data_IF_945850031085
#
_entry.id   IF_945850031085
#
_cell.length_a   1.000
_cell.length_b   1.000
_cell.length_c   1.000
_cell.angle_alpha   90.00
_cell.angle_beta   90.00
_cell.angle_gamma   90.00
#
_symmetry.space_group_name_H-M   'P 1'
#
loop_
_entity.id
_entity.type
_entity.pdbx_description
1 polymer ?
#
# COMPACT_ATOMS: atom_id res chain seq x y z
N UNK A 1 55.70 30.69 8.95
CA UNK A 1 56.19 32.45 7.87
C UNK A 1 56.12 32.25 6.43
N UNK A 2 54.87 33.23 6.45
CA UNK A 2 54.61 32.71 4.72
C UNK A 2 53.94 31.92 3.61
N UNK A 3 53.28 32.15 3.12
CA UNK A 3 52.58 33.19 2.22
C UNK A 3 50.71 33.06 1.40
N UNK A 4 50.04 33.89 1.95
CA UNK A 4 48.82 34.11 0.84
C UNK A 4 49.81 34.90 -0.81
N UNK A 5 49.23 34.12 -1.26
CA UNK A 5 49.35 33.47 -2.95
C UNK A 5 49.77 32.70 -3.58
N UNK A 6 48.17 32.44 -4.10
CA UNK A 6 47.10 32.42 -5.39
C UNK A 6 45.97 32.08 -5.37
N UNK A 7 44.81 32.60 -4.79
CA UNK A 7 43.65 32.54 -4.73
C UNK A 7 42.90 32.43 -6.50
N UNK A 8 42.23 31.95 -6.82
CA UNK A 8 41.52 32.08 -8.27
C UNK A 8 40.02 32.57 -7.30
N UNK A 9 39.61 33.38 -8.16
CA UNK A 9 38.57 33.98 -7.82
C UNK A 9 36.77 33.22 -7.92
N UNK A 10 35.74 33.14 -6.90
CA UNK A 10 35.16 32.47 -7.19
C UNK A 10 34.02 33.32 -8.23
N UNK A 11 33.48 32.53 -9.24
CA UNK A 11 32.53 33.29 -10.40
C UNK A 11 31.31 33.89 -9.65
N UNK A 12 30.87 34.66 -9.82
CA UNK A 12 29.75 35.74 -9.27
C UNK A 12 28.65 34.96 -10.24
N UNK A 13 27.75 34.54 -9.28
CA UNK A 13 26.38 34.64 -9.73
C UNK A 13 25.82 35.68 -8.96
N UNK A 14 25.00 36.85 -9.76
CA UNK A 14 23.92 37.98 -9.89
C UNK A 14 22.37 36.83 -9.95
N UNK A 15 21.72 37.19 -8.48
CA UNK A 15 21.02 36.77 -8.47
C UNK A 15 20.08 36.85 -7.17
N UNK A 16 19.61 37.86 -7.01
CA UNK A 16 19.18 38.12 -5.94
C UNK A 16 17.66 37.87 -5.02
N UNK A 17 17.63 36.55 -4.08
CA UNK A 17 16.69 36.08 -3.50
C UNK A 17 16.30 36.50 -1.97
N UNK A 18 15.82 37.61 -1.96
CA UNK A 18 15.11 38.39 -0.89
C UNK A 18 14.09 37.29 -0.47
N UNK A 19 14.39 37.32 0.56
CA UNK A 19 13.18 36.44 1.18
C UNK A 19 11.84 36.47 1.16
N UNK A 20 10.88 35.99 1.09
CA UNK A 20 9.64 36.37 1.23
C UNK A 20 8.72 35.05 2.15
N UNK A 21 7.98 35.54 2.87
CA UNK A 21 7.42 34.61 3.92
C UNK A 21 5.89 34.99 3.17
N UNK A 22 5.14 34.05 2.62
CA UNK A 22 3.93 34.37 2.25
C UNK A 22 3.47 33.20 1.43
N UNK A 23 2.20 32.67 1.58
CA UNK A 23 0.95 32.66 2.34
C UNK A 23 -0.09 30.93 2.39
N UNK A 24 -0.13 30.51 3.76
CA UNK A 24 -1.16 29.13 3.57
C UNK A 24 -2.29 30.22 2.57
N UNK A 25 -2.84 29.47 2.01
CA UNK A 25 -4.53 30.32 1.70
C UNK A 25 -4.99 28.85 1.46
N UNK A 26 -5.85 29.10 2.57
CA UNK A 26 -7.07 28.31 2.92
C UNK A 26 -7.83 28.11 1.66
N UNK A 27 -7.95 26.87 0.95
CA UNK A 27 -9.60 26.75 0.48
C UNK A 27 -10.02 25.76 1.31
N UNK A 28 -11.13 26.31 2.56
CA UNK A 28 -11.97 25.54 2.98
C UNK A 28 -13.11 25.34 2.07
N UNK A 29 -13.31 23.78 2.18
CA UNK A 29 -14.20 23.61 1.68
C UNK A 29 -15.25 22.12 2.53
N UNK A 30 -16.24 23.01 3.48
CA UNK A 30 -17.03 22.42 4.26
C UNK A 30 -16.96 20.69 4.50
N UNK A 31 -16.75 20.06 6.04
CA UNK A 31 -17.19 18.94 6.23
C UNK A 31 -18.67 18.24 6.34
N UNK A 32 -18.53 17.14 5.45
CA UNK A 32 -19.93 16.61 6.02
C UNK A 32 -19.17 15.07 6.32
N UNK A 33 -19.53 15.11 8.02
CA UNK A 33 -19.33 13.73 8.86
C UNK A 33 -20.63 13.25 7.68
N UNK A 34 -20.29 12.06 6.92
CA UNK A 34 -21.14 10.87 6.51
C UNK A 34 -19.89 9.48 6.86
N UNK A 35 -20.97 8.57 7.83
CA UNK A 35 -20.02 7.30 8.05
C UNK A 35 -20.42 6.42 6.56
N UNK A 36 -19.61 6.25 5.77
CA UNK A 36 -19.32 4.67 5.45
C UNK A 36 -18.05 4.80 4.34
N UNK A 37 -16.90 4.45 5.27
CA UNK A 37 -15.95 4.12 4.01
C UNK A 37 -16.43 2.56 3.94
N UNK A 38 -16.97 2.45 2.68
CA UNK A 38 -17.39 0.80 2.02
C UNK A 38 -16.64 0.91 0.76
N UNK A 39 -15.37 0.47 1.04
CA UNK A 39 -14.48 0.76 -0.52
C UNK A 39 -15.44 0.17 -1.14
N UNK A 40 -15.95 0.31 -3.11
CA UNK A 40 -16.30 -0.91 -3.66
C UNK A 40 -15.85 -1.81 -3.89
N UNK A 41 -15.09 -2.73 -3.11
CA UNK A 41 -14.47 -3.77 -3.84
C UNK A 41 -15.20 -5.02 -4.59
N UNK A 42 -14.27 -5.52 -5.16
CA UNK A 42 -14.95 -6.56 -6.13
C UNK A 42 -15.73 -7.81 -4.94
N UNK A 43 -16.83 -8.17 -5.72
CA UNK A 43 -17.61 -8.14 -6.89
C UNK A 43 -18.60 -6.53 -6.91
N UNK A 44 -18.74 -5.82 -5.89
CA UNK A 44 -19.47 -4.94 -5.92
C UNK A 44 -19.16 -3.98 -7.08
N UNK A 45 -18.48 -3.40 -6.72
CA UNK A 45 -17.55 -2.54 -8.63
C UNK A 45 -17.66 -3.16 -9.43
N UNK A 46 -17.46 -4.21 -9.93
CA UNK A 46 -17.91 -4.91 -11.45
C UNK A 46 -19.15 -5.36 -11.90
N UNK A 47 -20.06 -5.58 -11.24
CA UNK A 47 -21.26 -5.39 -10.88
C UNK A 47 -21.55 -4.28 -11.60
N UNK A 48 -21.93 -3.30 -10.34
CA UNK A 48 -22.25 -1.77 -10.75
C UNK A 48 -21.75 -1.09 -12.11
N UNK A 49 -20.46 -1.48 -12.49
CA UNK A 49 -19.97 -1.18 -13.23
C UNK A 49 -20.45 -1.92 -15.07
N UNK A 50 -20.76 -2.88 -14.86
CA UNK A 50 -21.71 -3.76 -15.75
C UNK A 50 -23.18 -2.97 -15.58
N UNK A 51 -23.82 -2.99 -14.83
CA UNK A 51 -24.99 -2.61 -14.51
C UNK A 51 -25.17 -1.23 -14.93
N UNK A 52 -24.36 -0.40 -14.92
CA UNK A 52 -24.19 1.15 -15.24
C UNK A 52 -23.79 1.35 -16.77
N UNK A 53 -23.00 0.35 -17.30
CA UNK A 53 -23.07 0.07 -18.87
C UNK A 53 -24.49 -0.26 -19.66
N UNK A 54 -25.34 -1.58 -18.90
CA UNK A 54 -26.95 -1.91 -19.38
C UNK A 54 -27.64 -0.48 -19.34
N UNK A 55 -27.40 0.18 -18.21
CA UNK A 55 -27.83 1.65 -18.15
C UNK A 55 -27.91 2.78 -19.34
N UNK A 56 -27.08 3.30 -19.41
CA UNK A 56 -26.20 3.93 -20.83
C UNK A 56 -26.72 3.10 -22.09
N UNK A 57 -26.56 1.90 -22.31
CA UNK A 57 -27.46 1.07 -23.45
C UNK A 57 -29.29 0.73 -23.58
N UNK A 58 -29.64 1.28 -22.06
CA UNK A 58 -31.22 1.44 -22.18
C UNK A 58 -31.61 -0.19 -21.98
N UNK A 59 -30.52 -1.14 -21.45
CA UNK A 59 -30.93 -2.50 -20.92
C UNK A 59 -31.01 -2.70 -19.80
N UNK A 60 -31.09 -1.77 -18.83
CA UNK A 60 -30.95 -2.23 -17.56
C UNK A 60 -32.35 -2.69 -17.06
N UNK A 61 -33.58 -2.41 -17.76
CA UNK A 61 -34.71 -2.56 -17.07
C UNK A 61 -35.21 -4.35 -17.74
N UNK A 62 -34.79 -4.47 -18.59
CA UNK A 62 -34.54 -5.79 -19.47
C UNK A 62 -33.49 -6.98 -18.68
N UNK A 63 -32.73 -6.02 -17.96
CA UNK A 63 -31.83 -7.01 -17.06
C UNK A 63 -32.77 -7.32 -15.55
N UNK A 64 -33.57 -5.98 -15.11
CA UNK A 64 -34.59 -6.49 -14.01
C UNK A 64 -35.45 -7.14 -14.41
N UNK A 65 -36.11 -6.70 -15.68
CA UNK A 65 -37.42 -8.26 -15.93
C UNK A 65 -37.05 -9.78 -15.78
N UNK A 66 -35.36 -10.19 -16.08
CA UNK A 66 -34.77 -10.93 -16.34
C UNK A 66 -34.30 -11.75 -14.82
N UNK A 67 -34.15 -10.86 -13.48
CA UNK A 67 -33.82 -10.93 -12.27
C UNK A 67 -34.95 -11.12 -11.63
N UNK A 68 -36.25 -10.83 -12.05
CA UNK A 68 -37.35 -10.92 -11.67
C UNK A 68 -37.91 -12.41 -12.09
N UNK A 69 -37.87 -12.32 -13.24
CA UNK A 69 -38.11 -13.92 -13.97
C UNK A 69 -37.58 -14.97 -13.53
N UNK A 70 -36.33 -14.98 -13.12
CA UNK A 70 -35.64 -16.24 -12.97
C UNK A 70 -35.07 -16.06 -11.39
N UNK A 71 -35.00 -15.46 -11.11
CA UNK A 71 -34.49 -15.49 -9.47
C UNK A 71 -35.18 -14.32 -8.64
N UNK A 72 -36.62 -14.19 -8.55
CA UNK A 72 -37.53 -13.41 -7.85
C UNK A 72 -36.77 -13.33 -6.47
N UNK A 73 -36.21 -14.39 -5.86
CA UNK A 73 -35.59 -13.64 -4.45
C UNK A 73 -34.32 -12.37 -4.59
N UNK A 74 -34.00 -12.46 -5.27
CA UNK A 74 -33.28 -11.07 -5.42
C UNK A 74 -34.05 -9.63 -6.07
N UNK A 75 -35.03 -10.31 -6.51
CA UNK A 75 -36.20 -8.82 -6.62
C UNK A 75 -36.36 -7.33 -6.35
N UNK A 76 -36.28 -6.46 -7.25
CA UNK A 76 -36.34 -5.03 -6.45
C UNK A 76 -37.90 -5.00 -6.57
N UNK A 77 -38.89 -3.68 -5.95
CA UNK A 77 -39.80 -2.62 -6.13
C UNK A 77 -39.61 -2.06 -7.49
N UNK A 78 -40.86 -2.60 -8.45
CA UNK A 78 -40.69 -2.00 -9.36
C UNK A 78 -40.84 -0.65 -9.58
N UNK A 79 -39.67 0.20 -9.45
CA UNK A 79 -39.55 1.59 -10.09
C UNK A 79 -39.12 2.10 -11.13
N UNK A 80 -39.67 3.20 -11.57
CA UNK A 80 -39.54 3.74 -13.07
C UNK A 80 -38.47 3.75 -13.93
N UNK A 81 -37.42 4.52 -12.76
CA UNK A 81 -35.80 4.26 -13.49
C UNK A 81 -34.81 3.69 -12.69
N UNK A 82 -34.32 2.39 -12.77
CA UNK A 82 -34.00 1.63 -11.55
C UNK A 82 -32.45 2.02 -11.45
N UNK A 83 -32.22 2.36 -10.57
CA UNK A 83 -30.89 2.60 -9.92
C UNK A 83 -29.98 1.29 -9.80
N UNK A 84 -28.93 1.48 -10.57
CA UNK A 84 -27.91 0.42 -10.79
C UNK A 84 -27.19 0.21 -9.12
N UNK A 85 -26.80 0.82 -8.74
CA UNK A 85 -26.09 0.83 -7.33
C UNK A 85 -27.28 -0.02 -6.35
N UNK A 86 -28.46 0.79 -6.11
CA UNK A 86 -29.35 -0.34 -5.59
C UNK A 86 -29.73 -2.05 -5.99
N UNK A 87 -29.70 -1.73 -7.39
CA UNK A 87 -29.63 -3.47 -7.45
C UNK A 87 -28.35 -4.48 -7.11
N UNK A 88 -27.40 -3.65 -7.30
CA UNK A 88 -26.19 -4.17 -6.74
C UNK A 88 -26.19 -4.62 -5.28
N UNK A 89 -26.42 -4.25 -4.36
CA UNK A 89 -26.73 -3.96 -3.47
C UNK A 89 -27.30 -4.74 -2.82
N UNK A 90 -29.19 -5.17 -3.34
CA UNK A 90 -29.75 -5.70 -3.17
C UNK A 90 -29.61 -7.02 -3.50
N UNK A 91 -28.65 -7.57 -4.58
CA UNK A 91 -28.45 -8.72 -4.66
C UNK A 91 -27.46 -9.35 -4.01
N UNK A 92 -26.51 -8.57 -3.55
CA UNK A 92 -25.45 -8.51 -2.75
C UNK A 92 -25.79 -9.10 -1.08
N UNK A 93 -26.78 -8.27 -0.49
CA UNK A 93 -27.80 -8.49 0.59
C UNK A 93 -28.52 -10.06 0.85
N UNK A 94 -29.20 -9.91 -0.92
CA UNK A 94 -30.24 -11.24 -0.59
C UNK A 94 -29.50 -12.97 -0.79
N UNK A 95 -28.45 -12.56 -2.11
CA UNK A 95 -28.13 -13.76 -2.75
C UNK A 95 -26.47 -13.68 -2.32
N UNK A 96 -26.02 -12.87 -1.54
CA UNK A 96 -24.41 -12.97 -1.30
C UNK A 96 -23.56 -12.83 -2.63
N UNK A 97 -22.28 -12.34 -2.59
CA UNK A 97 -21.31 -12.15 -3.55
C UNK A 97 -21.15 -12.88 -4.53
N UNK A 98 -20.53 -14.50 -4.33
CA UNK A 98 -20.85 -15.13 -5.29
C UNK A 98 -21.34 -15.78 -5.91
N UNK A 99 -22.91 -15.62 -5.32
CA UNK A 99 -24.20 -15.98 -6.01
C UNK A 99 -24.93 -14.92 -6.84
N UNK A 100 -24.47 -14.08 -6.77
CA UNK A 100 -25.04 -12.30 -7.39
C UNK A 100 -23.82 -12.52 -8.38
N UNK A 101 -22.49 -12.60 -8.35
CA UNK A 101 -21.91 -12.60 -10.00
C UNK A 101 -22.52 -13.85 -10.86
N UNK A 102 -22.25 -14.93 -10.46
CA UNK A 102 -23.38 -16.10 -10.94
C UNK A 102 -24.63 -15.51 -11.95
N UNK A 103 -25.42 -15.09 -10.86
CA UNK A 103 -26.67 -14.21 -11.47
C UNK A 103 -26.59 -13.44 -12.44
N UNK A 104 -25.34 -12.58 -12.73
CA UNK A 104 -25.50 -11.42 -13.63
C UNK A 104 -24.96 -12.01 -14.96
N UNK A 105 -23.95 -12.65 -14.34
CA UNK A 105 -23.06 -13.96 -15.61
C UNK A 105 -24.60 -14.47 -16.30
N UNK A 106 -25.45 -15.18 -15.89
CA UNK A 106 -26.63 -16.27 -16.28
C UNK A 106 -27.58 -15.14 -17.37
N UNK A 107 -27.81 -13.95 -16.78
CA UNK A 107 -28.66 -12.85 -16.90
C UNK A 107 -28.14 -12.43 -18.49
N UNK A 108 -26.74 -11.91 -18.46
CA UNK A 108 -26.27 -11.10 -19.41
C UNK A 108 -26.02 -12.11 -20.51
N UNK A 109 -25.78 -13.71 -20.24
CA UNK A 109 -25.80 -14.47 -21.66
C UNK A 109 -27.38 -14.70 -22.02
N UNK A 110 -28.34 -14.70 -21.50
CA UNK A 110 -29.45 -14.91 -21.72
C UNK A 110 -29.81 -13.43 -22.85
N UNK A 111 -29.34 -12.46 -21.91
CA UNK A 111 -29.64 -10.99 -22.86
C UNK A 111 -28.72 -10.71 -24.32
N UNK A 112 -27.63 -11.97 -24.15
CA UNK A 112 -26.54 -11.85 -25.32
C UNK A 112 -25.67 -10.93 -25.14
N UNK A 113 -25.80 -10.01 -24.10
CA UNK A 113 -24.52 -9.43 -23.80
C UNK A 113 -23.11 -9.67 -23.72
N UNK A 114 -22.28 -10.72 -25.05
CA UNK A 114 -21.29 -11.01 -24.73
C UNK A 114 -20.18 -10.09 -24.41
N UNK A 115 -20.17 -8.86 -24.86
CA UNK A 115 -18.91 -8.34 -24.32
C UNK A 115 -18.90 -7.99 -22.46
N UNK A 116 -20.32 -7.89 -22.12
CA UNK A 116 -20.46 -7.76 -20.75
C UNK A 116 -20.07 -8.99 -20.03
N UNK A 117 -20.45 -10.16 -20.43
CA UNK A 117 -20.39 -11.38 -20.00
C UNK A 117 -18.74 -11.69 -19.92
N UNK A 118 -17.92 -11.29 -21.09
CA UNK A 118 -16.23 -11.45 -21.33
C UNK A 118 -15.80 -10.43 -19.91
N UNK A 119 -16.59 -9.45 -19.99
CA UNK A 119 -15.76 -8.56 -19.61
C UNK A 119 -15.77 -8.72 -18.02
N UNK A 120 -17.15 -9.39 -17.43
CA UNK A 120 -17.45 -9.56 -16.11
C UNK A 120 -16.57 -10.99 -15.39
N UNK A 121 -16.81 -11.62 -16.74
CA UNK A 121 -15.91 -12.84 -16.43
C UNK A 121 -14.48 -12.69 -16.31
N UNK A 122 -13.59 -11.98 -16.76
CA UNK A 122 -12.04 -11.29 -16.58
C UNK A 122 -11.87 -10.70 -15.11
N UNK A 123 -12.47 -9.81 -15.04
CA UNK A 123 -12.91 -9.46 -13.54
C UNK A 123 -12.97 -10.61 -12.64
N UNK A 124 -13.46 -11.18 -12.38
CA UNK A 124 -13.42 -12.10 -11.66
C UNK A 124 -12.21 -13.48 -11.61
N UNK A 125 -12.02 -13.84 -13.23
CA UNK A 125 -10.79 -14.43 -13.15
C UNK A 125 -9.56 -13.36 -12.69
N UNK A 126 -9.14 -12.38 -12.67
CA UNK A 126 -8.20 -11.29 -12.53
C UNK A 126 -8.28 -11.58 -10.83
N UNK A 127 -9.48 -10.81 -10.37
CA UNK A 127 -9.62 -11.19 -8.39
C UNK A 127 -9.32 -12.48 -7.99
N UNK A 128 -9.64 -13.81 -8.90
CA UNK A 128 -9.16 -14.77 -8.59
C UNK A 128 -7.71 -14.95 -8.17
N UNK A 129 -6.40 -14.20 -9.28
CA UNK A 129 -5.75 -15.03 -9.47
C UNK A 129 -4.70 -13.56 -8.53
N UNK A 130 -5.77 -12.87 -7.94
CA UNK A 130 -5.22 -11.68 -7.09
C UNK A 130 -4.69 -12.73 -5.86
N UNK A 131 -6.20 -13.12 -5.38
CA UNK A 131 -5.79 -13.96 -4.42
C UNK A 131 -4.94 -14.86 -3.81
N UNK A 132 -5.05 -15.84 -5.09
CA UNK A 132 -4.30 -16.81 -5.34
C UNK A 132 -2.46 -16.34 -4.80
N UNK A 133 -2.43 -15.17 -5.36
CA UNK A 133 -1.19 -14.76 -5.42
C UNK A 133 -0.58 -14.34 -3.98
N UNK A 134 -2.01 -13.57 -3.20
CA UNK A 134 -1.63 -12.96 -1.53
C UNK A 134 -1.58 -13.93 -0.85
N UNK A 135 -2.21 -15.36 -1.36
CA UNK A 135 -2.25 -16.53 -0.17
C UNK A 135 -0.61 -17.03 0.24
N UNK A 136 -0.62 -17.52 -1.22
CA UNK A 136 1.11 -17.50 -1.75
C UNK A 136 2.02 -16.49 -1.55
N UNK A 137 2.49 -15.58 -1.39
CA UNK A 137 2.98 -14.47 -1.03
C UNK A 137 3.34 -14.56 0.70
N UNK A 138 1.95 -14.76 1.51
CA UNK A 138 2.23 -14.59 2.74
C UNK A 138 2.73 -16.15 2.85
N UNK A 139 2.50 -17.46 2.10
CA UNK A 139 2.89 -18.31 2.68
C UNK A 139 4.67 -18.70 2.82
N UNK A 140 5.02 -17.49 1.88
CA UNK A 140 6.12 -17.92 1.38
C UNK A 140 7.32 -16.47 2.25
N UNK A 141 6.16 -15.89 2.49
CA UNK A 141 7.19 -14.51 3.65
C UNK A 141 6.77 -15.23 5.23
N UNK A 142 5.27 -15.60 5.32
CA UNK A 142 5.64 -16.59 6.59
C UNK A 142 7.32 -17.44 6.94
N UNK A 143 7.45 -18.41 5.95
CA UNK A 143 8.33 -19.05 5.88
C UNK A 143 9.75 -18.68 6.19
N UNK A 144 9.86 -17.47 5.20
CA UNK A 144 11.00 -16.98 5.38
C UNK A 144 11.09 -16.10 6.64
N UNK A 145 10.19 -15.38 7.14
CA UNK A 145 10.56 -15.02 8.62
C UNK A 145 10.23 -15.48 9.32
N UNK A 146 9.45 -16.96 9.55
CA UNK A 146 9.46 -17.26 10.90
C UNK A 146 10.28 -17.89 11.54
N UNK A 147 11.52 -17.87 11.25
CA UNK A 147 12.86 -18.34 11.65
C UNK A 147 13.93 -16.71 11.48
N UNK A 148 14.99 -17.27 12.72
CA UNK A 148 15.78 -16.51 12.79
C UNK A 148 17.21 -16.76 12.95
N UNK A 149 18.34 -16.91 12.72
CA UNK A 149 19.72 -17.19 12.90
C UNK A 149 20.64 -16.63 13.74
N UNK A 150 20.76 -17.06 14.78
CA UNK A 150 22.06 -15.91 15.91
C UNK A 150 23.35 -16.75 15.44
N UNK A 151 24.50 -15.74 15.10
CA UNK A 151 25.48 -15.78 15.03
C UNK A 151 26.07 -16.85 13.97
N UNK A 152 26.94 -16.86 13.65
CA UNK A 152 27.59 -17.86 12.76
C UNK A 152 27.50 -20.03 12.98
N UNK A 153 26.32 -19.62 13.91
CA UNK A 153 25.81 -21.23 13.85
C UNK A 153 24.87 -21.11 12.65
N UNK A 154 25.14 -22.23 11.44
CA UNK A 154 25.18 -22.49 10.13
C UNK A 154 23.86 -23.71 10.32
N UNK A 155 22.39 -23.39 10.00
CA UNK A 155 21.59 -23.84 9.74
C UNK A 155 20.95 -25.31 10.85
N UNK A 156 21.41 -25.81 11.66
CA UNK A 156 20.96 -26.66 12.68
C UNK A 156 20.13 -26.24 13.67
N UNK A 157 19.71 -25.44 13.77
CA UNK A 157 18.61 -24.74 14.72
C UNK A 157 18.13 -23.85 14.92
N UNK A 158 17.28 -23.47 13.79
CA UNK A 158 17.20 -22.41 14.07
C UNK A 158 15.71 -21.82 14.90
N UNK A 159 16.02 -20.65 15.51
CA UNK A 159 14.81 -20.60 16.50
C UNK A 159 13.52 -19.61 15.68
N UNK A 160 12.35 -20.17 16.53
CA UNK A 160 11.53 -19.10 15.88
C UNK A 160 10.98 -17.19 16.36
N UNK A 161 11.04 -16.40 15.71
CA UNK A 161 11.20 -15.01 15.76
C UNK A 161 10.29 -14.84 16.79
N UNK A 162 9.16 -15.54 16.58
CA UNK A 162 8.01 -14.84 17.35
C UNK A 162 8.74 -15.86 19.40
N UNK A 163 9.23 -16.43 19.57
CA UNK A 163 9.70 -16.73 20.53
C UNK A 163 10.57 -16.00 21.41
N UNK A 164 11.59 -15.57 20.41
CA UNK A 164 12.74 -14.45 20.86
C UNK A 164 12.16 -12.80 20.84
N UNK A 165 11.46 -12.51 20.28
CA UNK A 165 11.07 -11.21 19.65
C UNK A 165 10.23 -10.46 20.54
N UNK A 166 11.44 -9.36 21.15
CA UNK A 166 11.40 -8.34 22.30
C UNK A 166 10.32 -7.43 21.20
N UNK A 167 9.40 -6.31 22.03
CA UNK A 167 9.32 -5.23 21.11
C UNK A 167 10.16 -4.23 21.72
N UNK A 168 10.21 -3.43 20.28
CA UNK A 168 11.32 -2.22 20.40
C UNK A 168 10.30 -1.12 20.87
N UNK A 169 10.56 -0.10 21.63
CA UNK A 169 10.34 0.86 22.00
C UNK A 169 10.56 2.17 21.06
N UNK A 170 9.26 2.31 20.03
CA UNK A 170 8.88 2.81 18.85
C UNK A 170 9.04 4.26 19.04
N UNK A 171 9.42 5.34 19.01
CA UNK A 171 8.80 6.77 19.08
C UNK A 171 8.45 7.59 17.91
N UNK A 172 8.25 8.18 18.13
CA UNK A 172 7.52 9.70 16.98
C UNK A 172 8.93 10.33 16.90
N UNK A 173 9.57 10.34 15.72
CA UNK A 173 10.79 10.71 15.08
C UNK A 173 10.37 12.84 15.19
N UNK A 174 10.49 13.81 15.66
CA UNK A 174 10.64 14.75 15.88
C UNK A 174 11.05 15.65 14.23
N UNK A 175 10.29 16.60 13.81
CA UNK A 175 10.85 17.21 12.36
C UNK A 175 12.25 17.48 12.67
N UNK A 176 12.71 17.33 10.99
CA UNK A 176 14.08 17.19 10.68
C UNK A 176 15.17 18.40 11.18
N UNK A 177 15.88 18.32 12.12
CA UNK A 177 16.94 18.93 12.97
C UNK A 177 17.95 18.55 12.00
N UNK A 178 18.67 19.27 11.07
CA UNK A 178 19.58 18.58 10.29
C UNK A 178 20.58 19.08 11.18
N UNK A 179 21.98 17.47 11.60
CA UNK A 179 22.77 17.69 12.38
C UNK A 179 22.89 17.12 13.49
N UNK A 180 22.73 15.87 13.79
CA UNK A 180 22.57 15.02 14.92
C UNK A 180 23.42 13.69 15.48
N UNK A 181 24.61 14.22 14.52
CA UNK A 181 25.45 12.71 14.32
C UNK A 181 26.24 12.43 15.75
N UNK A 182 26.45 13.08 16.04
CA UNK A 182 26.97 12.91 17.34
C UNK A 182 26.11 12.44 18.57
N UNK A 183 26.07 11.16 19.29
CA UNK A 183 25.32 10.47 20.36
C UNK A 183 25.25 11.55 21.81
N UNK A 184 26.03 12.13 21.73
CA UNK A 184 26.24 13.23 22.80
C UNK A 184 24.97 14.27 23.06
N UNK A 185 24.70 14.89 21.47
CA UNK A 185 23.52 15.99 20.82
C UNK A 185 22.34 15.09 20.92
N UNK A 186 21.75 13.71 20.87
CA UNK A 186 20.96 13.01 20.55
C UNK A 186 20.43 12.65 22.84
N UNK A 187 21.69 12.75 23.43
CA UNK A 187 21.17 12.59 24.92
C UNK A 187 20.66 14.39 25.78
N UNK A 188 21.49 15.12 24.64
CA UNK A 188 21.52 16.83 25.28
C UNK A 188 19.88 16.89 24.99
N UNK A 189 19.57 16.60 23.26
CA UNK A 189 18.20 16.85 23.09
C UNK A 189 17.09 16.00 23.48
N UNK A 190 17.27 14.62 23.66
CA UNK A 190 16.32 13.93 24.59
C UNK A 190 16.15 14.49 26.09
N UNK A 191 16.98 14.75 27.06
CA UNK A 191 17.22 15.53 28.04
C UNK A 191 16.58 16.91 28.36
N UNK A 192 16.65 17.57 26.96
CA UNK A 192 15.89 18.85 26.93
C UNK A 192 14.01 18.53 26.43
N UNK A 193 13.81 17.23 25.88
CA UNK A 193 12.51 16.98 25.47
C UNK A 193 11.96 16.12 26.75
N UNK A 194 12.76 15.65 27.80
CA UNK A 194 11.65 15.10 29.01
C UNK A 194 10.43 15.82 29.23
N UNK A 195 9.92 16.73 29.18
CA UNK A 195 8.80 17.85 29.17
C UNK A 195 7.71 17.56 28.40
N UNK A 196 7.57 16.36 27.60
CA UNK A 196 6.44 16.48 26.36
C UNK A 196 7.01 14.87 26.34
N UNK A 197 5.42 14.00 26.67
CA UNK A 197 5.17 12.47 26.56
C UNK A 197 6.00 12.25 24.89
N UNK A 198 6.84 11.31 24.74
CA UNK A 198 7.15 10.71 23.48
C UNK A 198 5.91 9.65 23.50
N UNK A 199 4.89 9.68 22.03
CA UNK A 199 4.01 8.94 21.98
C UNK A 199 4.73 7.51 21.99
N UNK A 200 4.95 6.71 22.40
CA UNK A 200 5.45 5.10 21.87
C UNK A 200 4.16 4.60 20.76
N UNK A 201 4.84 4.12 19.43
CA UNK A 201 4.37 3.43 18.65
C UNK A 201 4.41 1.90 18.68
N UNK A 202 3.78 0.88 18.85
CA UNK A 202 3.66 -0.01 18.90
C UNK A 202 4.11 -0.37 17.49
N UNK A 203 4.92 -1.59 16.75
CA UNK A 203 5.75 -2.08 15.32
C UNK A 203 4.32 -2.18 14.33
N UNK A 204 3.60 -3.11 14.98
CA UNK A 204 2.33 -3.00 14.01
C UNK A 204 1.38 -1.60 13.99
N UNK A 205 1.35 -0.45 14.28
CA UNK A 205 0.58 0.33 14.08
C UNK A 205 1.29 1.05 13.43
N UNK A 206 2.95 0.73 13.20
CA UNK A 206 3.24 2.34 12.44
C UNK A 206 2.65 3.38 11.62
N UNK A 207 1.43 2.46 10.80
CA UNK A 207 0.51 3.19 10.18
C UNK A 207 -0.25 4.01 10.49
N UNK A 208 -0.78 3.62 11.84
CA UNK A 208 -1.74 4.11 12.27
C UNK A 208 -1.95 6.04 12.88
N UNK A 209 -2.41 6.87 12.24
CA UNK A 209 -2.51 7.98 12.37
C UNK A 209 -2.47 8.69 14.11
N UNK A 210 -1.69 9.30 14.57
CA UNK A 210 -1.41 9.72 15.63
C UNK A 210 -2.43 10.79 15.56
N UNK A 211 -3.50 11.34 17.15
CA UNK A 211 -3.96 12.17 17.41
C UNK A 211 -4.13 13.47 16.53
N UNK A 212 -5.03 13.46 15.60
CA UNK A 212 -4.77 15.15 14.55
C UNK A 212 -4.23 14.80 13.78
N UNK A 213 -3.32 13.97 12.96
CA UNK A 213 -2.76 13.66 11.58
C UNK A 213 -3.92 12.57 11.05
N UNK A 214 -3.33 12.39 9.35
CA UNK A 214 -3.81 12.14 8.70
C UNK A 214 -3.23 10.36 8.72
N UNK A 215 -3.92 9.53 7.89
CA UNK A 215 -3.05 7.83 7.62
C UNK A 215 -1.53 8.50 7.01
N UNK A 216 -0.17 7.95 7.22
CA UNK A 216 0.70 8.30 7.09
C UNK A 216 1.13 7.39 5.63
N UNK A 217 1.56 8.17 4.59
CA UNK A 217 1.46 7.03 2.97
C UNK A 217 2.94 6.68 3.51
N UNK A 218 3.75 7.36 4.22
CA UNK A 218 5.31 6.67 4.34
C UNK A 218 5.73 7.01 5.49
N UNK A 219 6.42 5.71 6.30
CA UNK A 219 7.26 5.52 7.41
C UNK A 219 8.75 5.72 7.38
N UNK A 220 9.33 6.42 7.95
CA UNK A 220 10.76 6.14 7.79
C UNK A 220 11.53 5.68 9.52
N UNK A 221 11.67 4.83 10.01
CA UNK A 221 12.42 3.86 11.16
C UNK A 221 13.53 4.64 11.07
N UNK A 222 14.32 5.16 12.20
CA UNK A 222 15.41 5.45 12.23
C UNK A 222 16.00 5.42 13.58
N UNK A 223 17.18 4.81 13.50
CA UNK A 223 17.88 4.18 15.00
C UNK A 223 19.05 3.86 14.47
N UNK A 224 20.13 3.27 15.63
CA UNK A 224 21.61 3.30 15.83
C UNK A 224 21.74 1.84 15.01
N UNK A 225 22.83 1.09 14.58
CA UNK A 225 23.65 -0.06 14.07
C UNK A 225 22.89 -1.12 14.55
N UNK A 226 22.44 -2.23 14.65
CA UNK A 226 22.43 -3.19 16.09
C UNK A 226 20.83 -3.19 16.42
N UNK A 227 19.99 -2.36 16.50
CA UNK A 227 18.84 -1.62 16.92
C UNK A 227 17.62 -2.83 16.98
N UNK A 228 17.61 -3.02 16.10
CA UNK A 228 16.63 -4.30 15.13
C UNK A 228 15.69 -4.16 14.51
N UNK A 229 16.35 -2.97 13.47
CA UNK A 229 15.27 -1.97 13.04
C UNK A 229 15.14 -3.04 11.51
N UNK A 230 15.71 -4.31 10.85
CA UNK A 230 15.41 -4.97 10.30
C UNK A 230 14.35 -6.18 10.74
N UNK A 231 14.75 -6.75 11.86
CA UNK A 231 13.83 -7.37 12.94
C UNK A 231 13.16 -7.43 13.01
N UNK A 232 12.44 -5.96 13.43
CA UNK A 232 11.10 -5.52 13.59
C UNK A 232 10.37 -5.37 12.06
N UNK A 233 10.98 -4.88 10.95
CA UNK A 233 10.27 -5.21 9.50
C UNK A 233 9.83 -7.05 9.47
N UNK A 234 10.99 -7.75 9.81
CA UNK A 234 10.42 -9.47 9.79
C UNK A 234 9.62 -9.17 10.47
N UNK A 235 9.47 -9.13 11.99
CA UNK A 235 8.30 -9.22 12.50
C UNK A 235 6.80 -8.97 11.76
N UNK A 236 6.86 -7.39 11.80
CA UNK A 236 5.71 -6.67 11.09
C UNK A 236 4.92 -7.67 9.92
N UNK A 237 5.90 -8.47 9.01
CA UNK A 237 5.67 -9.13 7.60
C UNK A 237 5.46 -10.74 8.46
N UNK A 238 5.95 -11.07 9.36
CA UNK A 238 5.06 -11.87 10.17
C UNK A 238 3.99 -12.21 10.86
N UNK A 239 3.67 -11.03 11.38
CA UNK A 239 2.53 -11.36 12.43
C UNK A 239 1.44 -10.95 10.87
N UNK A 240 1.40 -9.94 9.93
CA UNK A 240 0.98 -10.00 8.54
C UNK A 240 0.34 -11.23 7.69
N UNK A 241 1.57 -12.17 7.71
CA UNK A 241 1.23 -13.63 7.23
C UNK A 241 1.04 -14.59 8.18
N UNK A 242 0.88 -14.59 9.42
CA UNK A 242 0.08 -15.00 10.34
C UNK A 242 -1.38 -14.87 10.21
N UNK A 243 -1.78 -13.86 10.33
CA UNK A 243 -3.23 -13.44 10.21
C UNK A 243 -3.45 -12.30 11.50
N UNK A 244 -2.37 -11.63 12.23
CA UNK A 244 -2.70 -11.43 13.80
C UNK A 244 -2.56 -9.95 13.67
N UNK A 245 -1.79 -9.33 12.69
CA UNK A 245 -2.40 -7.68 12.37
C UNK A 245 -2.33 -7.22 10.92
N UNK A 246 -2.33 -6.18 10.54
CA UNK A 246 -2.61 -5.19 9.51
C UNK A 246 -3.17 -6.12 8.06
N UNK A 247 -4.44 -6.93 8.60
CA UNK A 247 -5.04 -7.60 7.52
C UNK A 247 -5.57 -6.64 6.23
N UNK A 248 -6.00 -5.28 6.46
CA UNK A 248 -6.52 -4.77 6.03
C UNK A 248 -5.69 -4.68 4.51
N UNK A 249 -4.18 -5.07 4.72
CA UNK A 249 -3.19 -4.64 3.58
C UNK A 249 -3.25 -6.14 2.87
N UNK A 250 -3.20 -6.24 2.22
CA UNK A 250 -3.87 -6.93 0.79
C UNK A 250 -1.98 -7.79 0.07
N UNK A 251 -1.23 -6.60 -0.19
CA UNK A 251 0.66 -7.18 0.17
C UNK A 251 1.05 -6.58 0.96
N UNK A 252 1.97 -7.14 1.24
CA UNK A 252 3.52 -6.80 1.59
C UNK A 252 4.86 -6.97 1.14
N UNK A 253 5.60 -5.86 0.40
CA UNK A 253 6.18 -6.61 -0.90
C UNK A 253 7.53 -6.05 0.22
N UNK A 254 8.47 -6.86 -0.06
CA UNK A 254 10.38 -6.55 0.52
C UNK A 254 10.98 -6.82 -0.85
N UNK A 255 12.14 -4.92 -0.51
CA UNK A 255 12.38 -4.59 -1.38
C UNK A 255 13.97 -4.45 -0.49
N UNK A 256 14.81 -4.83 -0.31
CA UNK A 256 16.13 -4.95 0.31
C UNK A 256 16.72 -3.83 -0.95
N UNK A 257 17.41 -2.73 -0.24
CA UNK A 257 18.49 -1.90 -1.09
C UNK A 257 19.70 -2.83 -1.75
N UNK A 258 20.23 -3.59 -0.60
CA UNK A 258 21.53 -4.54 -1.23
C UNK A 258 20.88 -5.37 -2.60
N UNK A 259 19.62 -5.55 -2.39
CA UNK A 259 19.16 -6.52 -3.74
C UNK A 259 18.82 -5.50 -5.01
N UNK A 260 17.93 -4.34 -4.76
CA UNK A 260 17.79 -3.57 -5.66
C UNK A 260 19.06 -3.25 -6.48
N UNK A 261 19.99 -3.00 -5.70
CA UNK A 261 21.37 -2.41 -6.21
C UNK A 261 22.13 -3.78 -7.43
N UNK A 262 21.67 -4.46 -7.40
CA UNK A 262 22.35 -5.77 -8.29
C UNK A 262 21.52 -5.81 -9.65
N UNK A 263 20.34 -4.60 -9.82
CA UNK A 263 20.03 -4.44 -11.12
C UNK A 263 19.70 -3.30 -11.91
N UNK A 264 20.82 -3.31 -11.66
CA UNK A 264 21.47 -2.05 -12.87
C UNK A 264 21.82 -1.60 -14.32
N UNK A 265 21.30 -2.85 -15.01
CA UNK A 265 21.41 -3.10 -16.11
C UNK A 265 20.03 -3.35 -17.16
N UNK A 266 19.33 -2.78 -16.61
CA UNK A 266 17.64 -3.09 -16.91
C UNK A 266 16.78 -2.39 -16.36
N UNK A 267 16.05 -1.43 -17.24
CA UNK A 267 14.71 -1.04 -16.90
C UNK A 267 13.60 -1.66 -16.40
N UNK A 268 13.08 -1.84 -15.24
CA UNK A 268 11.58 -2.38 -15.24
C UNK A 268 10.50 -1.08 -14.46
N UNK A 269 9.66 -1.42 -14.91
CA UNK A 269 8.15 -1.03 -14.08
C UNK A 269 8.27 -1.49 -12.94
N UNK A 270 6.98 -0.80 -12.11
CA UNK A 270 7.10 -1.48 -11.09
C UNK A 270 6.66 -2.51 -10.92
N UNK A 271 5.63 -2.95 -11.75
CA UNK A 271 4.89 -4.08 -11.99
C UNK A 271 6.32 -5.33 -12.30
N UNK A 272 7.22 -4.85 -13.13
CA UNK A 272 7.76 -6.23 -13.68
C UNK A 272 9.08 -6.40 -12.28
N UNK A 273 9.45 -5.42 -11.95
CA UNK A 273 10.02 -5.21 -10.50
C UNK A 273 9.28 -6.02 -9.57
N UNK A 274 8.38 -6.25 -9.06
CA UNK A 274 7.52 -7.14 -8.56
C UNK A 274 7.68 -8.74 -8.73
N UNK A 275 7.56 -8.62 -10.21
CA UNK A 275 7.26 -10.07 -11.02
C UNK A 275 8.56 -10.96 -10.83
N UNK A 276 9.14 -9.90 -10.81
CA UNK A 276 10.58 -10.57 -10.50
C UNK A 276 11.26 -11.05 -9.27
N UNK A 277 10.90 -10.65 -8.43
CA UNK A 277 11.91 -10.35 -7.07
C UNK A 277 10.02 -11.75 -6.28
N UNK A 278 9.03 -11.73 -6.71
CA UNK A 278 8.11 -12.41 -6.16
C UNK A 278 6.97 -12.78 -7.27
N UNK A 279 7.67 -13.84 -7.93
CA UNK A 279 7.28 -15.20 -8.77
C UNK A 279 5.52 -15.30 -8.95
N UNK A 280 5.08 -15.49 -7.87
CA UNK A 280 3.35 -15.76 -8.09
C UNK A 280 2.89 -14.65 -8.54
N UNK A 281 3.42 -13.41 -8.84
CA UNK A 281 2.44 -11.82 -9.37
C UNK A 281 2.64 -12.39 -10.65
N UNK A 282 3.28 -13.32 -11.42
CA UNK A 282 3.25 -13.65 -12.69
C UNK A 282 2.07 -13.66 -13.59
N UNK A 283 1.14 -13.80 -13.03
CA UNK A 283 -0.68 -13.78 -13.53
C UNK A 283 -1.65 -13.14 -13.18
N UNK A 284 -0.28 -11.96 -12.67
CA UNK A 284 -1.44 -10.51 -12.19
C UNK A 284 -0.83 -9.72 -13.12
N UNK A 285 -1.47 -8.92 -14.18
CA UNK A 285 -1.21 -7.89 -15.23
C UNK A 285 -1.28 -6.43 -14.17
N UNK A 286 -2.15 -6.17 -13.04
CA UNK A 286 -1.88 -4.73 -12.50
C UNK A 286 -2.56 -5.05 -10.35
N UNK A 287 -1.73 -4.39 -10.23
CA UNK A 287 -2.28 -4.56 -8.78
C UNK A 287 -2.87 -2.81 -8.28
N UNK A 288 -2.55 -2.22 -9.41
CA UNK A 288 -2.79 -0.75 -9.55
C UNK A 288 -4.69 -0.48 -9.82
N UNK A 289 -5.14 -0.34 -8.63
CA UNK A 289 -6.46 -0.19 -8.80
C UNK A 289 -7.07 0.83 -6.94
N UNK A 290 -8.12 1.31 -6.91
CA UNK A 290 -8.62 1.69 -5.33
C UNK A 290 -9.07 0.56 -4.53
N UNK A 291 -8.84 -0.82 -5.48
CA UNK A 291 -9.17 -2.33 -4.14
C UNK A 291 -8.18 -3.00 -3.60
N UNK A 292 -6.57 -2.07 -4.05
CA UNK A 292 -5.50 -3.25 -3.71
C UNK A 292 -4.72 -2.27 -3.20
N UNK A 293 -4.49 -2.56 -1.00
CA UNK A 293 -3.66 -2.32 -0.43
C UNK A 293 -2.19 -2.60 -0.35
N UNK A 294 -1.23 -1.90 -0.93
CA UNK A 294 0.03 -2.35 -1.06
C UNK A 294 0.89 -1.43 -0.36
N UNK A 295 1.85 -2.55 0.46
CA UNK A 295 3.18 -1.31 1.26
C UNK A 295 4.59 -2.50 0.35
N UNK A 296 5.38 -0.95 0.32
CA UNK A 296 6.84 -1.55 -0.31
C UNK A 296 7.42 -1.26 0.69
N UNK A 297 8.08 -2.41 1.27
CA UNK A 297 9.45 -1.99 2.08
C UNK A 297 10.45 -2.22 1.64
N UNK A 298 11.33 -1.12 1.69
CA UNK A 298 12.64 -0.51 1.33
C UNK A 298 13.57 -0.79 2.76
N UNK A 299 14.42 -2.17 3.03
CA UNK A 299 15.00 -2.34 4.08
C UNK A 299 16.56 -1.77 3.41
N UNK A 300 17.08 -1.14 4.71
CA UNK A 300 19.40 -0.82 4.67
C UNK A 300 18.99 0.21 3.69
N UNK A 301 18.53 1.43 4.14
CA UNK A 301 18.47 2.78 3.38
C UNK A 301 19.89 2.81 3.21
N UNK A 302 20.40 2.61 4.26
CA UNK A 302 22.34 3.56 4.13
C UNK A 302 23.07 2.12 3.42
N UNK A 303 22.18 0.91 2.99
CA UNK A 303 23.40 0.65 1.61
C UNK A 303 22.89 0.96 0.23
N UNK A 304 22.03 1.88 0.49
CA UNK A 304 21.62 2.88 -0.88
C UNK A 304 22.13 3.51 -2.12
N UNK A 305 22.54 2.89 -3.18
CA UNK A 305 23.69 3.53 -4.11
C UNK A 305 23.33 4.23 -4.80
N UNK A 306 22.19 5.33 -4.92
CA UNK A 306 21.43 6.10 -5.45
C UNK A 306 22.15 7.05 -5.12
N UNK A 307 22.45 8.46 -5.87
CA UNK A 307 22.93 9.41 -5.75
C UNK A 307 22.43 10.55 -4.66
N UNK A 308 22.51 11.10 -3.89
CA UNK A 308 22.52 11.30 -2.56
C UNK A 308 22.02 13.07 -3.13
N UNK A 309 21.89 13.40 -4.29
CA UNK A 309 21.20 14.53 -5.34
C UNK A 309 19.74 14.25 -5.55
N UNK A 310 19.30 14.26 -4.55
CA UNK A 310 17.32 14.04 -5.05
C UNK A 310 17.35 14.53 -5.87
N UNK A 311 17.47 15.93 -6.49
CA UNK A 311 16.42 17.37 -7.36
C UNK A 311 17.52 16.56 -8.81
N UNK A 312 18.62 15.58 -8.86
CA UNK A 312 19.14 15.06 -10.31
C UNK A 312 18.47 13.75 -10.80
N UNK A 313 18.63 13.43 -9.80
CA UNK A 313 17.93 12.05 -9.49
C UNK A 313 17.12 11.77 -10.02
N UNK A 314 16.68 10.68 -11.44
CA UNK A 314 15.88 10.14 -12.52
C UNK A 314 14.51 9.41 -11.41
N UNK A 315 13.23 10.50 -11.65
CA UNK A 315 12.42 10.11 -11.08
C UNK A 315 11.53 8.57 -11.47
N UNK A 316 11.18 7.47 -10.67
CA UNK A 316 11.01 6.49 -10.76
C UNK A 316 9.75 6.71 -11.15
N UNK A 317 9.32 6.32 -12.40
CA UNK A 317 7.66 6.40 -13.07
C UNK A 317 7.30 5.69 -14.02
N UNK A 318 6.34 4.90 -13.41
CA UNK A 318 6.00 3.52 -14.56
C UNK A 318 5.67 4.33 -16.03
N UNK A 319 6.12 3.82 -16.76
CA UNK A 319 5.98 4.13 -18.83
C UNK A 319 4.45 3.63 -18.97
#
# INVERSE_FOLDING_TARGET
>A
MKSDASMELPIAFRGEFTGDQRSQQSLESSCLDEKSSDQLSFPKQSLLHTLMKLKKDEKLKLFQSHLSQYYPECRETEQEDPEALYIVEKMLETCGSERSLKITLHILRNMKQKDLTASLERDEQHNESIKRAQQTLKTDLKRKFQFIFEGLAKQDHPTLLNEIYTELYITEGGSGGVNNEHEVRQIETASKRQTTQETAILGNDIFRPLPGQENPRTVLTKGIAGIGKTVSVQKFILDWAEGKANQDIDFIFTLPFRDLNLKKEREFNLMQLLQHYFPQLKEIKSIEGDEVKVVLIFDGLDECRLPLHFPSNEICCDI
#
